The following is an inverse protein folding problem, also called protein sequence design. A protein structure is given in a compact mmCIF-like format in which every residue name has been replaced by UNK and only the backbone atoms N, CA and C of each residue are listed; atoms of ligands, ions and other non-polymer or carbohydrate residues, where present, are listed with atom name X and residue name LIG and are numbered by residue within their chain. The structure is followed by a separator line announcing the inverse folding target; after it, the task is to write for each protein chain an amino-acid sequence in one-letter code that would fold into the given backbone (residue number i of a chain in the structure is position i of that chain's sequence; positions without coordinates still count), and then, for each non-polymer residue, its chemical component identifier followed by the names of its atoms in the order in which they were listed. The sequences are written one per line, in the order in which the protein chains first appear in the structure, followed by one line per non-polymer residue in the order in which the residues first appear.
data_IF_447735869993
#
_entry.id   IF_447735869993
#
_cell.length_a   1.000
_cell.length_b   1.000
_cell.length_c   1.000
_cell.angle_alpha   90.00
_cell.angle_beta   90.00
_cell.angle_gamma   90.00
#
_symmetry.space_group_name_H-M   'P 1'
#
loop_
_entity.id
_entity.type
_entity.pdbx_description
1 polymer ?
#
# COMPACT_ATOMS: atom_id res chain seq x y z
N UNK A 1 12.07 22.20 -4.66
CA UNK A 1 12.42 20.70 -4.98
C UNK A 1 11.75 20.25 -3.66
N UNK A 2 11.26 18.81 -4.66
CA UNK A 2 10.61 17.84 -3.73
C UNK A 2 11.78 17.19 -2.93
N UNK A 3 11.26 16.93 -1.78
CA UNK A 3 11.91 16.62 -0.76
C UNK A 3 11.95 15.12 -1.38
N UNK A 4 13.41 14.15 -1.22
CA UNK A 4 13.21 12.73 -1.61
C UNK A 4 12.29 11.59 -0.87
N UNK A 5 11.42 11.15 -1.90
CA UNK A 5 10.57 10.28 -1.33
C UNK A 5 11.22 8.70 -1.07
N UNK A 6 10.42 7.74 -0.23
CA UNK A 6 10.73 6.37 -0.55
C UNK A 6 10.83 5.64 -1.94
N UNK A 7 11.81 5.10 -2.27
CA UNK A 7 12.08 4.86 -3.79
C UNK A 7 12.95 5.68 -4.85
N UNK A 8 13.64 6.76 -3.61
CA UNK A 8 14.36 8.17 -5.02
C UNK A 8 15.68 7.23 -5.06
N UNK A 9 16.29 6.81 -3.89
CA UNK A 9 17.73 6.51 -3.67
C UNK A 9 18.06 4.51 -4.13
N UNK A 10 19.23 4.80 -4.51
CA UNK A 10 19.40 2.91 -4.91
C UNK A 10 19.63 1.98 -3.60
N UNK A 11 19.72 0.79 -4.02
CA UNK A 11 20.00 -0.60 -3.43
C UNK A 11 22.04 -0.10 -2.47
N UNK A 12 21.83 -0.51 -1.52
CA UNK A 12 23.53 -0.53 -1.08
C UNK A 12 24.20 -1.18 -1.94
N UNK A 13 23.44 -2.36 -2.98
CA UNK A 13 24.10 -3.31 -3.59
C UNK A 13 24.30 -3.43 -4.67
N UNK A 14 25.04 -3.36 -6.06
CA UNK A 14 25.14 -3.44 -7.13
C UNK A 14 24.61 -4.99 -7.74
N UNK A 15 24.41 -5.86 -7.76
CA UNK A 15 23.89 -7.14 -7.35
C UNK A 15 23.29 -7.78 -6.83
N UNK A 16 22.42 -8.79 -7.46
CA UNK A 16 21.20 -9.54 -6.80
C UNK A 16 21.45 -10.48 -5.42
N UNK A 17 22.93 -10.92 -5.42
CA UNK A 17 23.24 -10.98 -4.24
C UNK A 17 22.96 -10.55 -3.35
N UNK A 18 23.77 -8.89 -3.14
CA UNK A 18 23.52 -8.09 -2.16
C UNK A 18 22.06 -7.84 -2.06
N UNK A 19 21.51 -7.74 -2.51
CA UNK A 19 20.14 -7.05 -2.83
C UNK A 19 18.78 -8.24 -1.92
N UNK A 20 18.11 -6.95 -1.22
CA UNK A 20 17.02 -7.76 -0.56
C UNK A 20 15.80 -9.04 -1.12
N UNK A 21 16.35 -9.46 -2.15
CA UNK A 21 15.16 -10.39 -2.66
C UNK A 21 15.65 -12.13 -2.02
N UNK A 22 14.51 -12.44 -1.29
CA UNK A 22 14.14 -13.93 -0.61
C UNK A 22 14.91 -14.84 -1.44
N UNK A 23 14.46 -14.54 -2.68
CA UNK A 23 15.15 -16.26 -3.61
C UNK A 23 16.03 -15.31 -4.64
N UNK A 24 17.13 -15.80 -4.91
CA UNK A 24 17.94 -15.61 -5.41
C UNK A 24 18.08 -16.50 -6.49
N UNK A 25 17.99 -16.46 -7.89
CA UNK A 25 17.95 -17.73 -9.15
C UNK A 25 19.56 -18.08 -9.17
N UNK A 26 19.46 -19.57 -9.71
CA UNK A 26 20.63 -20.40 -9.79
C UNK A 26 22.04 -19.25 -11.32
N UNK A 27 22.70 -19.36 -10.49
CA UNK A 27 24.10 -18.02 -11.25
C UNK A 27 23.51 -17.09 -11.65
N UNK A 28 22.31 -15.99 -11.02
CA UNK A 28 21.94 -14.86 -11.11
C UNK A 28 22.28 -13.95 -9.94
N UNK A 29 23.43 -14.57 -9.49
CA UNK A 29 23.67 -13.75 -7.93
C UNK A 29 24.56 -12.26 -8.37
N UNK A 30 25.58 -11.99 -9.30
CA UNK A 30 26.56 -11.83 -9.36
C UNK A 30 25.87 -10.14 -10.69
N UNK A 31 24.63 -11.15 -11.39
CA UNK A 31 24.20 -10.35 -11.99
C UNK A 31 23.04 -8.42 -11.42
N UNK A 32 24.03 -7.69 -12.18
CA UNK A 32 23.46 -6.76 -11.73
C UNK A 32 21.70 -6.17 -11.24
N UNK A 33 21.53 -5.47 -10.45
CA UNK A 33 20.65 -4.96 -10.15
C UNK A 33 19.91 -4.03 -11.27
N UNK A 34 21.37 -3.90 -12.01
CA UNK A 34 20.90 -2.86 -13.15
C UNK A 34 20.17 -1.22 -12.66
N UNK A 35 20.10 -0.97 -11.37
CA UNK A 35 19.95 0.25 -10.63
C UNK A 35 20.57 1.43 -11.52
N UNK A 36 20.08 2.53 -12.12
CA UNK A 36 20.34 3.35 -12.43
C UNK A 36 19.58 4.74 -11.97
N UNK A 37 20.55 5.34 -11.01
CA UNK A 37 20.22 6.71 -9.92
C UNK A 37 21.50 6.95 -8.77
N UNK A 38 20.21 8.12 -7.88
CA UNK A 38 21.45 8.47 -6.38
C UNK A 38 21.75 7.19 -5.83
N UNK A 39 22.80 6.78 -5.24
CA UNK A 39 23.30 5.81 -4.47
C UNK A 39 22.63 6.94 -3.02
N UNK A 40 22.31 5.88 -1.95
CA UNK A 40 21.93 6.29 -0.77
C UNK A 40 22.97 6.98 -0.19
N UNK A 41 23.10 7.95 0.38
CA UNK A 41 24.43 8.67 0.58
C UNK A 41 24.03 7.91 2.16
N UNK A 42 25.35 7.41 2.57
CA UNK A 42 25.42 6.52 3.82
C UNK A 42 27.03 6.86 4.30
N UNK A 43 26.87 7.03 5.61
CA UNK A 43 28.17 7.05 6.85
C UNK A 43 28.24 5.64 6.86
N UNK A 44 29.64 5.11 5.95
CA UNK A 44 29.94 3.64 5.94
C UNK A 44 29.46 2.37 5.72
N UNK A 45 28.63 3.18 4.94
CA UNK A 45 27.08 1.73 4.71
C UNK A 45 26.44 1.73 5.80
N UNK A 46 26.45 2.17 6.97
CA UNK A 46 25.53 2.31 7.56
C UNK A 46 24.30 2.77 8.37
N UNK A 47 24.80 4.07 7.92
CA UNK A 47 23.82 5.22 8.63
C UNK A 47 23.25 5.99 7.52
N UNK A 48 22.22 6.00 6.97
CA UNK A 48 21.48 6.52 6.32
C UNK A 48 21.44 8.35 6.29
N UNK A 49 22.42 8.82 5.53
CA UNK A 49 22.84 10.84 6.09
C UNK A 49 21.39 11.16 5.49
N UNK A 50 20.47 10.81 4.97
CA UNK A 50 19.14 11.69 4.68
C UNK A 50 18.17 11.38 5.82
N UNK A 51 18.08 10.36 6.40
CA UNK A 51 17.20 10.19 7.63
C UNK A 51 17.65 9.87 8.87
N UNK A 52 19.23 10.07 8.95
CA UNK A 52 20.11 10.03 10.32
C UNK A 52 19.78 8.38 10.83
N UNK A 53 19.29 7.55 9.92
CA UNK A 53 19.19 6.21 10.32
C UNK A 53 19.86 5.04 10.52
N UNK A 54 20.13 4.08 11.32
CA UNK A 54 20.92 2.53 11.05
C UNK A 54 20.09 1.73 9.70
N UNK A 55 20.94 2.01 9.22
CA UNK A 55 20.52 0.69 8.14
C UNK A 55 20.58 -0.53 8.07
N UNK A 56 20.59 -1.16 9.56
CA UNK A 56 20.78 -2.19 9.86
C UNK A 56 20.20 -3.70 8.68
N UNK A 57 20.95 -4.45 8.85
CA UNK A 57 20.63 -5.98 7.98
C UNK A 57 21.18 -7.19 8.75
N UNK A 58 20.43 -8.42 8.66
CA UNK A 58 20.76 -9.07 9.24
C UNK A 58 20.49 -10.19 8.37
N UNK A 59 21.21 -11.40 8.04
CA UNK A 59 20.78 -12.27 7.26
C UNK A 59 21.01 -13.42 8.50
N UNK A 60 19.52 -14.16 8.34
CA UNK A 60 19.18 -15.20 9.86
C UNK A 60 19.93 -16.40 8.89
N UNK A 61 19.39 -16.48 7.85
CA UNK A 61 19.64 -17.47 7.33
C UNK A 61 19.46 -18.15 6.02
N UNK A 62 20.29 -18.95 5.04
CA UNK A 62 20.35 -19.09 3.70
C UNK A 62 20.13 -20.82 3.66
N UNK A 63 19.48 -20.93 2.81
CA UNK A 63 19.07 -22.13 2.24
C UNK A 63 19.46 -22.45 0.79
N UNK A 64 20.11 -23.33 0.13
CA UNK A 64 20.17 -23.73 -0.93
C UNK A 64 19.22 -24.82 -1.34
N UNK A 65 18.57 -24.89 -2.47
CA UNK A 65 17.66 -25.41 -3.37
C UNK A 65 17.88 -25.80 -4.30
N UNK A 66 18.84 -26.80 -5.30
CA UNK A 66 18.56 -26.61 -6.61
C UNK A 66 19.37 -25.59 -7.47
N UNK A 67 20.92 -25.32 -7.11
CA UNK A 67 21.41 -23.99 -7.19
C UNK A 67 21.11 -22.27 -7.38
N UNK A 68 19.57 -22.84 -6.02
CA UNK A 68 19.03 -20.89 -6.04
C UNK A 68 19.21 -21.64 -4.19
N UNK A 69 19.40 -20.22 -3.94
CA UNK A 69 19.11 -19.70 -2.86
C UNK A 69 17.79 -18.79 -2.35
N UNK A 70 17.73 -19.71 -1.02
CA UNK A 70 16.54 -19.12 -0.31
C UNK A 70 17.06 -18.42 1.23
N UNK A 71 16.67 -17.25 1.29
CA UNK A 71 17.11 -16.24 2.39
C UNK A 71 16.45 -15.37 3.24
N UNK A 72 16.52 -15.61 4.34
CA UNK A 72 16.03 -14.62 5.30
C UNK A 72 16.61 -13.76 5.66
N UNK A 73 16.50 -12.26 5.72
CA UNK A 73 17.23 -11.11 5.94
C UNK A 73 15.63 -10.42 6.27
N UNK A 74 16.60 -9.79 8.16
CA UNK A 74 15.84 -8.63 8.32
C UNK A 74 16.52 -7.48 8.22
N UNK A 75 15.76 -6.45 7.96
CA UNK A 75 16.17 -4.87 7.61
C UNK A 75 15.47 -3.87 8.29
N UNK A 76 16.19 -3.24 9.17
CA UNK A 76 15.32 -1.93 9.51
C UNK A 76 15.49 -0.84 9.61
N UNK A 77 14.36 0.05 8.89
CA UNK A 77 13.93 1.28 9.19
C UNK A 77 13.30 1.99 10.40
N UNK A 78 14.05 2.13 11.34
CA UNK A 78 13.89 3.64 12.53
C UNK A 78 13.13 2.59 13.42
N UNK A 79 13.08 3.06 14.64
CA UNK A 79 12.03 3.14 15.52
C UNK A 79 12.14 4.77 15.55
N UNK A 80 10.71 5.65 14.54
CA UNK A 80 10.36 6.47 14.91
C UNK A 80 10.49 6.79 16.48
N UNK A 81 11.33 8.29 16.93
CA UNK A 81 11.02 8.81 17.99
C UNK A 81 9.56 8.84 18.31
N UNK A 82 8.26 8.93 17.12
CA UNK A 82 6.85 8.98 17.16
C UNK A 82 6.53 7.76 17.76
N UNK A 83 7.71 6.24 17.95
CA UNK A 83 6.93 5.75 19.11
C UNK A 83 6.63 6.26 20.49
N UNK A 84 7.14 7.11 20.72
CA UNK A 84 6.88 8.47 22.14
C UNK A 84 5.98 9.17 21.51
N UNK A 85 5.16 9.33 20.14
CA UNK A 85 3.57 9.65 20.39
C UNK A 85 3.06 7.98 20.99
N UNK A 86 3.96 8.07 22.17
CA UNK A 86 2.45 7.65 23.32
C UNK A 86 1.72 8.38 23.43
N UNK A 87 0.19 8.04 22.74
CA UNK A 87 -0.91 8.63 23.17
C UNK A 87 -0.85 9.11 24.68
N UNK A 88 -1.15 10.10 24.97
CA UNK A 88 -1.19 10.89 26.25
C UNK A 88 -2.41 10.74 26.87
N UNK A 89 -2.28 9.25 27.50
CA UNK A 89 -3.26 8.84 28.35
C UNK A 89 -4.54 8.56 27.24
N UNK A 90 -4.80 8.20 26.51
CA UNK A 90 -6.16 7.85 25.88
C UNK A 90 -6.29 6.24 25.52
N UNK A 91 -7.67 5.89 26.07
CA UNK A 91 -7.50 4.48 26.12
C UNK A 91 -7.96 3.78 24.50
N UNK A 92 -6.72 4.26 23.44
CA UNK A 92 -6.53 3.96 22.19
C UNK A 92 -5.33 4.65 21.28
N UNK A 93 -4.45 4.29 22.53
CA UNK A 93 -2.95 3.74 21.92
C UNK A 93 -3.54 3.31 20.89
N UNK A 94 -2.24 3.61 19.68
CA UNK A 94 -2.75 2.78 18.65
C UNK A 94 -1.76 0.96 18.80
N UNK A 95 -2.50 0.37 19.50
CA UNK A 95 -1.98 -0.98 19.46
C UNK A 95 -1.71 -1.57 18.27
N UNK A 96 -0.13 -2.24 18.89
CA UNK A 96 0.27 -3.37 18.34
C UNK A 96 -0.62 -3.87 16.86
N UNK A 97 -1.85 -4.33 16.98
CA UNK A 97 -2.83 -4.38 15.70
C UNK A 97 -2.51 -3.83 14.51
N UNK A 98 -1.90 -2.82 14.55
CA UNK A 98 -1.84 -1.73 13.06
C UNK A 98 -0.41 -1.46 12.56
N UNK A 99 0.15 -2.97 12.95
CA UNK A 99 1.68 -3.10 12.16
C UNK A 99 1.79 -3.97 11.84
N UNK A 100 1.34 -4.27 10.70
CA UNK A 100 0.92 -5.14 10.08
C UNK A 100 2.15 -5.76 8.88
N UNK A 101 3.09 -4.83 9.21
CA UNK A 101 4.77 -5.17 8.45
C UNK A 101 5.40 -5.13 9.43
N UNK A 102 5.04 -5.13 10.83
CA UNK A 102 6.64 -5.16 11.83
C UNK A 102 6.58 -6.68 12.09
N UNK A 103 6.18 -7.55 11.74
CA UNK A 103 5.86 -9.12 12.09
C UNK A 103 7.28 -9.30 12.87
N UNK A 104 8.25 -8.65 12.59
CA UNK A 104 9.75 -9.46 13.59
C UNK A 104 9.67 -8.30 14.55
N UNK A 105 8.67 -6.77 14.74
CA UNK A 105 9.13 -5.87 15.87
C UNK A 105 9.72 -4.87 15.49
N UNK A 106 9.03 -3.62 16.09
CA UNK A 106 10.03 -2.59 16.15
C UNK A 106 10.85 -1.57 15.28
N UNK A 107 10.03 -1.86 13.87
CA UNK A 107 10.56 -1.24 12.62
C UNK A 107 11.27 -2.35 11.86
N UNK A 108 11.36 -3.56 11.95
CA UNK A 108 12.06 -4.40 11.33
C UNK A 108 11.08 -4.92 9.86
N UNK A 109 11.54 -5.43 8.86
CA UNK A 109 10.59 -6.03 7.77
C UNK A 109 11.63 -7.14 7.39
N UNK A 110 10.63 -8.25 6.95
CA UNK A 110 11.77 -9.31 6.59
C UNK A 110 11.53 -9.99 5.21
N UNK A 111 12.88 -10.19 4.78
CA UNK A 111 12.27 -10.13 2.87
C UNK A 111 11.53 -11.09 2.46
N UNK A 112 11.24 -12.00 3.13
CA UNK A 112 10.42 -13.46 2.92
C UNK A 112 8.81 -13.01 3.26
N UNK A 113 8.87 -11.71 3.76
CA UNK A 113 7.36 -10.84 3.24
C UNK A 113 7.29 -9.81 2.60
N UNK A 114 7.34 -9.54 1.65
CA UNK A 114 7.70 -8.30 0.84
C UNK A 114 6.06 -7.76 0.80
N UNK A 115 6.01 -6.79 0.91
CA UNK A 115 4.45 -6.07 1.00
C UNK A 115 4.14 -4.93 -0.52
N UNK A 116 2.91 -4.95 -0.74
CA UNK A 116 2.65 -4.66 -1.56
C UNK A 116 1.54 -3.04 -0.88
N UNK A 117 1.85 -1.88 -1.23
CA UNK A 117 1.06 -1.29 -0.62
C UNK A 117 -0.08 -1.11 -2.31
N UNK A 118 -1.20 -0.97 -2.59
CA UNK A 118 -2.22 -0.81 -3.66
C UNK A 118 -2.78 0.51 -3.72
N UNK A 119 -2.48 1.34 -4.75
CA UNK A 119 -3.70 2.56 -5.17
C UNK A 119 -3.56 3.58 -3.95
N UNK A 120 -2.50 3.51 -3.44
CA UNK A 120 -2.36 4.76 -2.30
C UNK A 120 -2.18 6.05 -3.57
N UNK A 121 -3.06 6.98 -2.60
CA UNK A 121 -3.30 8.35 -3.03
C UNK A 121 -3.35 9.20 -1.68
N UNK A 122 -2.59 9.29 -0.78
CA UNK A 122 -1.98 10.04 0.53
C UNK A 122 -1.43 11.32 -0.42
N UNK A 123 -2.43 11.93 0.36
CA UNK A 123 -1.66 13.82 0.26
C UNK A 123 -0.63 14.31 0.04
N UNK A 124 0.53 13.83 1.10
CA UNK A 124 1.42 13.71 1.39
C UNK A 124 2.54 12.84 0.20
N UNK A 125 2.52 12.08 0.04
CA UNK A 125 3.28 11.45 -1.18
C UNK A 125 2.89 11.27 -2.85
N UNK A 126 1.70 11.07 -3.02
CA UNK A 126 1.19 11.59 -4.20
C UNK A 126 0.89 12.51 -4.71
N UNK A 127 0.02 13.41 -3.89
CA UNK A 127 -0.56 14.73 -3.90
C UNK A 127 -1.59 14.64 -5.12
N UNK A 128 -1.67 15.46 -6.27
CA UNK A 128 -2.16 14.98 -7.35
C UNK A 128 -2.04 14.34 -8.16
N UNK A 129 -1.05 13.72 -8.19
CA UNK A 129 -0.48 12.44 -8.94
C UNK A 129 -1.11 11.40 -8.97
N UNK A 130 -1.30 10.89 -10.03
CA UNK A 130 -1.74 9.22 -10.30
C UNK A 130 -1.75 8.74 -9.15
N UNK A 131 -2.72 7.58 -8.53
CA UNK A 131 -3.26 6.50 -7.41
C UNK A 131 -1.12 5.47 -7.60
N UNK A 132 -0.15 5.80 -6.83
CA UNK A 132 0.71 4.49 -6.96
C UNK A 132 0.60 3.43 -5.96
N UNK A 133 0.79 2.08 -6.60
CA UNK A 133 1.24 1.26 -5.74
C UNK A 133 2.50 0.74 -5.55
N UNK A 134 3.07 0.71 -4.14
CA UNK A 134 4.40 0.57 -4.17
C UNK A 134 4.67 -0.93 -3.04
N UNK A 135 5.49 -1.14 -3.77
CA UNK A 135 6.52 -2.78 -3.52
C UNK A 135 7.14 -2.70 -2.84
N UNK A 136 7.00 -3.03 -1.66
CA UNK A 136 8.15 -2.51 -0.42
C UNK A 136 9.11 -4.31 -0.27
N UNK A 137 9.88 -4.25 -0.30
CA UNK A 137 10.83 -5.56 -0.36
C UNK A 137 11.17 -6.12 0.73
N UNK A 138 11.59 -4.81 1.41
CA UNK A 138 12.45 -4.96 2.56
C UNK A 138 12.06 -3.40 3.21
N UNK A 139 12.97 -3.29 4.91
CA UNK A 139 12.93 -1.85 5.45
C UNK A 139 13.49 -1.10 4.45
N UNK A 140 14.71 -1.03 3.39
CA UNK A 140 15.15 0.06 2.73
C UNK A 140 15.14 0.59 1.17
N UNK A 141 14.02 -0.52 0.64
CA UNK A 141 13.80 -0.89 -0.74
C UNK A 141 12.13 -0.82 -1.21
N UNK A 142 12.13 0.24 -1.47
CA UNK A 142 10.76 0.20 -2.53
C UNK A 142 10.65 0.53 -4.36
N UNK A 143 9.90 0.25 -4.73
CA UNK A 143 9.42 0.53 -5.98
C UNK A 143 8.17 1.25 -6.34
N UNK A 144 7.73 2.06 -6.71
CA UNK A 144 7.03 2.91 -7.20
C UNK A 144 6.20 2.49 -8.44
N UNK A 145 5.25 1.99 -8.92
CA UNK A 145 4.12 1.51 -9.91
C UNK A 145 3.45 2.40 -9.81
N UNK A 146 3.17 4.04 -10.62
CA UNK A 146 2.57 4.63 -11.72
C UNK A 146 0.85 4.17 -11.80
N UNK A 147 0.07 4.45 -11.83
CA UNK A 147 -1.02 4.17 -12.50
C UNK A 147 -1.66 5.20 -14.02
N UNK A 148 -1.32 3.94 -14.60
CA UNK A 148 -1.30 4.55 -16.58
C UNK A 148 -3.22 4.28 -16.63
N UNK A 149 -3.71 5.48 -17.37
CA UNK A 149 -5.30 4.93 -18.05
C UNK A 149 -4.92 4.76 -19.51
N UNK A 150 -5.11 3.83 -20.44
CA UNK A 150 -5.14 3.50 -22.05
C UNK A 150 -6.80 3.14 -22.24
N UNK A 151 -6.78 4.60 -22.68
CA UNK A 151 -8.67 4.59 -22.73
C UNK A 151 -8.62 3.63 -24.09
N UNK A 152 -7.86 3.32 -24.92
CA UNK A 152 -7.97 2.96 -26.24
C UNK A 152 -7.32 1.76 -26.52
N UNK A 153 -7.32 0.86 -25.63
CA UNK A 153 -6.59 -0.71 -25.23
C UNK A 153 -7.74 -1.40 -26.06
N UNK A 154 -6.75 -2.03 -27.29
CA UNK A 154 -8.14 -2.24 -29.09
C UNK A 154 -8.92 -3.94 -28.19
N UNK A 155 -8.26 -4.40 -27.00
CA UNK A 155 -8.57 -5.07 -26.40
C UNK A 155 -9.61 -5.23 -25.26
N UNK A 156 -10.15 -4.37 -24.82
CA UNK A 156 -11.41 -3.99 -24.42
C UNK A 156 -12.14 -2.91 -24.75
N UNK A 157 -13.80 -3.07 -24.97
CA UNK A 157 -14.68 -2.14 -25.21
C UNK A 157 -14.42 -0.97 -24.36
N UNK A 158 -13.77 -0.63 -23.54
CA UNK A 158 -13.72 0.45 -22.00
C UNK A 158 -12.42 1.29 -21.92
N UNK A 159 -11.16 0.19 -22.62
CA UNK A 159 -9.98 1.01 -21.54
C UNK A 159 -9.80 -0.37 -20.95
N UNK A 160 -8.05 0.40 -20.33
CA UNK A 160 -7.33 -0.59 -19.34
C UNK A 160 -6.53 0.38 -18.15
N UNK A 161 -6.51 -0.10 -17.09
CA UNK A 161 -5.90 0.42 -16.31
C UNK A 161 -4.36 -0.73 -16.50
N UNK A 162 -3.13 0.41 -16.28
CA UNK A 162 -2.10 -0.62 -16.07
C UNK A 162 -1.57 0.34 -14.77
N UNK A 163 -0.08 -0.31 -14.58
CA UNK A 163 0.48 0.23 -13.63
C UNK A 163 2.21 -0.12 -13.97
N UNK A 164 2.88 1.43 -14.26
CA UNK A 164 4.00 0.97 -14.54
C UNK A 164 5.26 1.74 -13.68
N UNK A 165 6.28 1.21 -13.30
CA UNK A 165 7.54 1.47 -12.56
C UNK A 165 8.14 2.40 -13.78
N UNK A 166 9.26 3.72 -12.75
CA UNK A 166 10.41 4.04 -13.34
C UNK A 166 10.97 2.84 -14.32
N UNK A 167 11.58 3.34 -15.16
CA UNK A 167 12.62 2.17 -16.16
C UNK A 167 14.09 1.83 -15.03
N UNK A 168 14.54 2.64 -14.37
CA UNK A 168 15.57 2.34 -13.50
C UNK A 168 15.14 1.23 -12.66
N UNK A 169 13.89 0.61 -12.47
CA UNK A 169 13.45 -0.50 -11.68
C UNK A 169 13.65 -1.55 -12.27
N UNK A 170 13.60 -2.00 -13.92
CA UNK A 170 13.50 -3.17 -14.32
C UNK A 170 12.02 -3.95 -14.40
N UNK A 171 11.23 -3.57 -13.82
CA UNK A 171 10.20 -4.02 -12.98
C UNK A 171 8.64 -3.62 -13.78
N UNK A 172 8.21 -4.93 -13.90
CA UNK A 172 6.90 -4.52 -14.88
C UNK A 172 5.93 -5.48 -13.12
N UNK A 173 4.86 -4.86 -13.32
CA UNK A 173 3.59 -5.27 -12.88
C UNK A 173 2.07 -5.45 -13.50
N UNK A 174 2.08 -6.48 -13.28
CA UNK A 174 0.15 -7.45 -13.67
C UNK A 174 -0.60 -7.58 -12.83
N UNK A 175 -1.95 -7.48 -13.43
CA UNK A 175 -3.17 -7.24 -12.17
C UNK A 175 -4.30 -8.76 -13.12
N UNK A 176 -5.22 -8.77 -12.42
CA UNK A 176 -6.63 -9.62 -12.87
C UNK A 176 -7.49 -8.71 -12.86
N UNK A 177 -7.52 -7.08 -12.84
CA UNK A 177 -9.14 -6.38 -12.31
C UNK A 177 -9.33 -6.21 -13.75
N UNK A 178 -10.53 -5.42 -13.84
CA UNK A 178 -11.21 -5.02 -14.72
C UNK A 178 -11.26 -3.26 -14.60
N UNK A 179 -11.08 -2.73 -15.56
CA UNK A 179 -11.28 -0.92 -15.39
C UNK A 179 -12.69 -0.66 -15.34
N UNK A 180 -13.60 0.28 -14.84
CA UNK A 180 -14.93 0.47 -15.11
C UNK A 180 -14.36 2.31 -15.96
N UNK A 181 -14.55 2.31 -16.99
CA UNK A 181 -14.24 3.94 -17.54
C UNK A 181 -15.88 3.99 -18.07
N UNK A 182 -16.28 5.20 -17.06
CA UNK A 182 -17.48 5.59 -17.60
C UNK A 182 -18.03 6.04 -19.44
N UNK A 183 -18.37 5.23 -19.71
CA UNK A 183 -18.36 5.88 -21.17
C UNK A 183 -19.54 6.71 -21.18
N UNK A 184 -18.50 7.93 -21.91
CA UNK A 184 -19.56 9.30 -21.79
C UNK A 184 -20.15 9.23 -23.34
N UNK A 185 -21.54 9.12 -23.12
CA UNK A 185 -22.17 9.55 -24.10
C UNK A 185 -21.48 10.72 -24.77
N UNK A 186 -21.63 10.70 -25.71
CA UNK A 186 -21.12 12.15 -26.18
C UNK A 186 -22.59 12.74 -26.65
N UNK A 187 -23.15 12.84 -26.49
CA UNK A 187 -24.75 13.39 -27.24
C UNK A 187 -23.76 14.66 -28.22
N UNK A 188 -23.97 14.86 -29.63
CA UNK A 188 -24.02 15.93 -30.49
C UNK A 188 -23.77 17.23 -30.01
N UNK A 189 -22.60 17.84 -29.56
CA UNK A 189 -22.56 19.05 -29.48
C UNK A 189 -22.29 19.55 -28.00
N UNK A 190 -21.99 19.06 -27.06
CA UNK A 190 -21.98 19.43 -25.28
C UNK A 190 -20.32 18.63 -24.89
N UNK A 191 -19.43 19.81 -24.76
CA UNK A 191 -18.01 19.26 -24.47
C UNK A 191 -17.94 18.72 -23.35
N UNK A 192 -17.93 17.32 -22.80
CA UNK A 192 -18.06 16.34 -22.08
C UNK A 192 -17.54 16.64 -20.61
N UNK A 193 -17.58 17.41 -19.91
CA UNK A 193 -17.16 17.53 -18.59
C UNK A 193 -17.11 15.84 -17.99
N UNK A 194 -16.19 15.52 -17.36
CA UNK A 194 -15.83 13.76 -16.75
C UNK A 194 -16.18 15.05 -15.34
N UNK A 195 -17.68 14.10 -15.01
CA UNK A 195 -18.35 14.16 -13.46
C UNK A 195 -17.01 14.13 -12.74
N UNK A 196 -16.77 14.99 -12.08
CA UNK A 196 -15.03 14.68 -10.91
C UNK A 196 -15.72 13.44 -10.34
N UNK A 197 -16.71 13.23 -10.19
CA UNK A 197 -17.61 12.05 -9.81
C UNK A 197 -17.51 10.99 -9.93
N UNK A 198 -17.33 10.58 -11.26
CA UNK A 198 -17.47 9.65 -12.05
C UNK A 198 -16.02 8.81 -12.50
N UNK A 199 -15.35 8.68 -11.08
CA UNK A 199 -14.16 8.28 -11.78
C UNK A 199 -13.90 7.33 -12.31
N UNK A 200 -13.06 7.35 -12.66
CA UNK A 200 -12.00 6.32 -13.35
C UNK A 200 -11.44 5.50 -12.32
N UNK A 201 -11.79 3.88 -11.99
CA UNK A 201 -11.72 3.52 -11.16
C UNK A 201 -11.59 1.56 -11.24
N UNK A 202 -12.31 0.84 -10.51
CA UNK A 202 -12.37 -0.57 -10.82
C UNK A 202 -13.37 -1.21 -10.67
N UNK A 203 -14.06 -1.55 -12.01
CA UNK A 203 -15.47 -2.40 -12.00
C UNK A 203 -15.19 -3.58 -11.04
N UNK A 204 -14.37 -4.21 -11.68
CA UNK A 204 -13.63 -5.24 -10.62
C UNK A 204 -12.27 -5.62 -10.55
N UNK A 205 -11.92 -5.09 -8.85
CA UNK A 205 -10.63 -4.83 -8.26
C UNK A 205 -9.89 -6.07 -8.38
N UNK A 206 -9.26 -5.23 -8.24
CA UNK A 206 -7.97 -7.06 -8.90
C UNK A 206 -7.36 -7.72 -7.62
N UNK A 207 -7.82 -9.27 -7.87
CA UNK A 207 -7.72 -9.92 -6.82
C UNK A 207 -5.90 -10.67 -6.39
N UNK A 208 -5.57 -10.19 -7.64
CA UNK A 208 -4.04 -10.74 -7.53
C UNK A 208 -3.04 -9.62 -8.46
N UNK A 209 -1.83 -9.61 -7.85
CA UNK A 209 -0.94 -8.92 -8.81
C UNK A 209 0.66 -9.70 -9.07
N UNK A 210 1.05 -9.50 -9.63
CA UNK A 210 2.05 -10.44 -10.12
C UNK A 210 3.32 -9.49 -10.88
N UNK A 211 4.09 -9.24 -10.24
CA UNK A 211 5.60 -8.12 -10.20
C UNK A 211 6.43 -8.79 -10.53
N UNK A 212 7.50 -8.71 -11.90
CA UNK A 212 8.47 -9.63 -12.39
C UNK A 212 9.66 -8.23 -11.86
N UNK A 213 10.69 -8.79 -11.56
CA UNK A 213 11.76 -7.75 -11.51
C UNK A 213 12.82 -8.26 -12.07
N UNK A 214 14.12 -7.43 -12.34
CA UNK A 214 14.77 -7.14 -13.01
C UNK A 214 15.09 -8.54 -14.45
N UNK A 215 14.45 -7.72 -15.00
CA UNK A 215 13.84 -8.13 -16.24
C UNK A 215 13.30 -9.57 -16.71
N UNK A 216 12.37 -10.09 -15.27
CA UNK A 216 12.02 -11.45 -14.97
C UNK A 216 13.07 -12.33 -14.59
N UNK A 217 14.16 -11.90 -13.67
CA UNK A 217 14.94 -12.84 -12.93
C UNK A 217 14.25 -13.44 -11.52
N UNK A 218 13.38 -12.39 -10.88
CA UNK A 218 12.17 -13.27 -10.12
C UNK A 218 10.81 -12.48 -10.54
N UNK A 219 10.00 -13.13 -9.92
CA UNK A 219 8.11 -13.24 -9.89
C UNK A 219 7.90 -13.04 -8.68
N UNK A 220 6.90 -12.39 -8.35
CA UNK A 220 6.53 -12.43 -7.04
C UNK A 220 5.14 -12.07 -7.64
N UNK A 221 3.99 -13.07 -6.32
CA UNK A 221 2.43 -12.81 -6.63
C UNK A 221 1.91 -12.47 -5.69
N UNK A 222 1.07 -11.25 -5.35
CA UNK A 222 0.33 -11.24 -4.55
C UNK A 222 -0.95 -11.34 -4.78
N UNK A 223 -1.92 -11.26 -3.18
CA UNK A 223 -3.16 -11.54 -2.79
C UNK A 223 -3.36 -9.98 -2.87
N UNK A 224 -4.42 -9.43 -3.12
CA UNK A 224 -4.87 -8.07 -2.74
C UNK A 224 -5.81 -8.54 -1.62
N UNK A 225 -5.76 -7.85 -0.70
CA UNK A 225 -6.52 -7.59 0.67
C UNK A 225 -7.14 -6.29 0.38
N UNK A 226 -8.58 -6.08 0.44
CA UNK A 226 -9.24 -4.69 0.09
C UNK A 226 -9.63 -4.91 1.55
N UNK A 227 -9.82 -3.90 2.34
CA UNK A 227 -10.53 -3.33 3.52
C UNK A 227 -12.10 -3.06 3.11
N UNK A 228 -13.39 -3.83 3.52
CA UNK A 228 -14.07 -3.66 1.97
C UNK A 228 -14.93 -2.72 1.57
N UNK A 229 -16.00 -2.32 2.00
CA UNK A 229 -16.52 -1.51 2.77
C UNK A 229 -17.53 -1.75 2.84
N UNK A 230 -18.15 -2.67 4.67
CA UNK A 230 -19.87 -3.31 4.82
C UNK A 230 -20.39 -1.87 4.42
N UNK A 231 -21.25 -1.84 3.72
CA UNK A 231 -22.30 -0.75 2.92
C UNK A 231 -23.14 -0.84 3.60
N UNK A 232 -23.22 0.35 4.37
CA UNK A 232 -24.60 -0.12 5.37
C UNK A 232 -25.81 0.45 4.47
N UNK A 233 -26.52 -1.01 4.45
CA UNK A 233 -27.87 -0.98 3.55
C UNK A 233 -28.84 0.10 4.01
N UNK A 234 -28.62 1.18 5.43
CA UNK A 234 -29.44 1.79 5.63
C UNK A 234 -30.30 0.80 6.93
N UNK A 235 -30.02 -0.60 7.36
CA UNK A 235 -30.34 -0.90 8.54
C UNK A 235 -29.98 -1.04 9.64
N UNK A 236 -28.69 -0.05 9.71
CA UNK A 236 -28.06 0.16 11.07
C UNK A 236 -27.33 -0.98 10.82
N UNK A 237 -27.41 -2.16 10.74
CA UNK A 237 -26.85 -3.50 11.08
C UNK A 237 -25.03 -3.50 10.12
N UNK A 238 -24.44 -2.98 10.96
CA UNK A 238 -23.00 -3.54 10.56
C UNK A 238 -23.15 -5.32 10.55
N UNK A 239 -22.62 -5.92 9.04
CA UNK A 239 -22.29 -7.14 9.19
C UNK A 239 -21.21 -7.04 9.79
N UNK A 240 -21.49 -8.57 10.43
CA UNK A 240 -20.18 -8.60 11.08
C UNK A 240 -19.16 -9.63 10.81
N UNK A 241 -18.86 -8.91 9.34
CA UNK A 241 -17.80 -8.98 8.72
C UNK A 241 -17.29 -8.17 8.38
N UNK A 242 -17.55 -6.90 8.76
CA UNK A 242 -17.03 -5.49 7.90
C UNK A 242 -15.66 -4.95 8.24
N UNK A 243 -15.06 -3.89 7.33
CA UNK A 243 -13.81 -3.19 7.35
C UNK A 243 -13.70 -2.10 8.36
N UNK A 244 -13.06 -1.36 8.35
CA UNK A 244 -13.17 -0.26 9.22
C UNK A 244 -14.26 0.41 8.88
N UNK A 245 -14.63 1.21 9.65
CA UNK A 245 -15.73 1.78 9.48
C UNK A 245 -15.83 3.26 8.70
N UNK A 246 -16.88 3.03 7.38
CA UNK A 246 -16.88 3.99 6.40
C UNK A 246 -16.45 5.60 7.30
N UNK A 247 -15.48 6.53 6.54
CA UNK A 247 -15.28 7.89 6.89
C UNK A 247 -16.58 8.32 6.16
N UNK A 248 -17.70 9.13 6.86
CA UNK A 248 -18.83 9.72 6.91
C UNK A 248 -17.88 11.43 6.81
N UNK A 249 -18.08 11.74 5.09
CA UNK A 249 -17.57 13.41 5.31
C UNK A 249 -19.18 14.24 4.78
N UNK A 250 -18.86 15.30 4.73
CA UNK A 250 -19.57 16.47 4.40
C UNK A 250 -19.25 16.63 2.78
N UNK A 251 -19.97 16.35 2.29
CA UNK A 251 -19.97 16.77 0.53
C UNK A 251 -19.94 18.45 0.11
N UNK A 252 -20.51 19.34 0.87
CA UNK A 252 -20.69 20.44 0.41
C UNK A 252 -19.90 21.24 0.84
N UNK A 253 -18.81 20.28 1.64
CA UNK A 253 -17.19 21.48 1.75
C UNK A 253 -16.36 21.24 -0.20
N UNK A 254 -17.35 20.45 -0.76
CA UNK A 254 -16.97 20.66 -2.06
C UNK A 254 -17.10 21.99 -2.78
N UNK A 255 -17.89 22.33 -2.71
CA UNK A 255 -19.06 23.43 -3.59
C UNK A 255 -19.15 24.47 -3.07
N UNK A 256 -18.67 24.86 -1.78
CA UNK A 256 -19.12 26.22 -1.03
C UNK A 256 -17.60 26.89 -0.87
N UNK A 257 -18.23 27.82 -2.41
CA UNK A 257 -17.57 29.87 -1.98
C UNK A 257 -18.55 29.83 -0.98
N UNK A 258 -17.73 30.07 0.51
CA UNK A 258 -18.77 30.65 1.51
C UNK A 258 -18.98 32.23 1.20
N UNK A 259 -20.31 32.41 0.49
CA UNK A 259 -20.76 33.50 0.14
C UNK A 259 -22.13 33.87 0.88
N UNK A 260 -22.06 33.21 1.82
CA UNK A 260 -23.44 33.45 2.57
C UNK A 260 -23.16 33.07 3.86
N UNK A 261 -23.52 33.79 5.41
CA UNK A 261 -23.70 33.49 6.73
C UNK A 261 -24.43 32.55 6.87
N UNK A 262 -25.11 31.83 6.46
CA UNK A 262 -25.73 30.52 6.46
C UNK A 262 -25.17 29.44 6.47
N UNK A 263 -24.79 28.84 6.94
CA UNK A 263 -24.24 27.57 6.66
C UNK A 263 -25.05 26.06 5.62
N UNK A 264 -25.19 26.12 4.91
CA UNK A 264 -26.10 25.11 4.22
C UNK A 264 -25.84 24.04 4.74
N UNK A 265 -27.29 22.80 4.79
CA UNK A 265 -27.66 21.68 5.72
C UNK A 265 -26.42 20.85 5.25
N UNK A 266 -25.92 20.47 5.91
CA UNK A 266 -24.73 19.24 5.94
C UNK A 266 -25.06 17.61 5.05
N UNK A 267 -24.40 18.03 4.41
CA UNK A 267 -24.91 16.57 3.24
C UNK A 267 -24.00 15.51 3.47
N UNK A 268 -23.71 14.35 4.59
CA UNK A 268 -22.74 13.44 4.73
C UNK A 268 -22.90 12.50 3.94
N UNK A 269 -21.62 11.77 3.40
CA UNK A 269 -21.84 10.82 2.16
C UNK A 269 -20.90 9.92 2.69
N UNK A 270 -21.09 8.84 2.80
CA UNK A 270 -19.97 7.48 3.17
C UNK A 270 -19.21 7.48 2.14
N UNK A 271 -17.95 7.12 2.56
CA UNK A 271 -16.52 6.89 1.86
C UNK A 271 -15.70 6.01 2.54
N UNK A 272 -14.54 5.75 1.63
CA UNK A 272 -13.94 4.61 2.33
C UNK A 272 -12.10 5.48 2.61
N UNK A 273 -11.89 5.47 3.61
CA UNK A 273 -10.57 5.83 3.80
C UNK A 273 -10.00 5.96 2.51
N UNK A 274 -9.47 4.54 1.59
CA UNK A 274 -8.49 4.48 0.74
C UNK A 274 -8.99 5.42 -0.60
N UNK A 275 -10.41 6.12 -0.19
CA UNK A 275 -11.06 7.43 -1.58
C UNK A 275 -9.99 8.56 -0.95
N UNK A 276 -9.59 9.14 -2.50
CA UNK A 276 -8.63 9.83 -2.30
C UNK A 276 -9.02 11.47 -1.42
N UNK A 277 -8.06 12.14 -0.41
CA UNK A 277 -8.73 13.53 -0.21
C UNK A 277 -8.41 14.25 -1.42
N UNK A 278 -9.13 15.42 -1.12
CA UNK A 278 -9.03 16.58 -1.53
C UNK A 278 -7.62 17.87 -1.27
N UNK A 279 -6.98 17.81 -2.34
CA UNK A 279 -5.79 18.37 -2.41
C UNK A 279 -6.19 19.63 -2.10
N UNK A 280 -5.04 20.84 -1.62
CA UNK A 280 -5.31 22.08 -1.79
C UNK A 280 -5.82 22.33 -3.43
N UNK A 281 -4.82 22.11 -4.18
CA UNK A 281 -5.19 22.63 -5.54
C UNK A 281 -5.91 22.56 -6.37
N UNK A 282 -7.01 21.40 -5.59
CA UNK A 282 -8.12 21.49 -6.46
C UNK A 282 -9.18 22.27 -6.11
N UNK A 283 -8.78 22.82 -5.24
CA UNK A 283 -9.83 24.50 -5.09
C UNK A 283 -9.21 25.68 -5.73
N UNK A 284 -8.18 25.67 -5.96
CA UNK A 284 -7.47 27.13 -7.22
C UNK A 284 -8.19 27.81 -7.97
N UNK A 285 -8.68 26.48 -8.90
CA UNK A 285 -9.21 26.82 -10.03
C UNK A 285 -10.64 27.63 -9.94
N UNK A 286 -11.54 26.80 -9.23
CA UNK A 286 -13.02 27.65 -8.79
C UNK A 286 -13.04 28.92 -8.63
N UNK A 287 -12.07 29.47 -8.46
CA UNK A 287 -11.78 31.33 -7.89
C UNK A 287 -10.91 32.40 -8.90
N UNK A 288 -10.41 31.77 -10.12
CA UNK A 288 -9.76 32.68 -11.15
C UNK A 288 -10.79 33.76 -11.31
N UNK A 289 -11.81 33.63 -11.04
CA UNK A 289 -13.07 34.99 -11.47
C UNK A 289 -13.09 35.82 -10.43
N UNK A 290 -12.79 35.52 -9.39
CA UNK A 290 -13.53 36.12 -7.81
C UNK A 290 -12.65 37.22 -7.93
N UNK A 291 -13.28 38.87 -7.70
CA UNK A 291 -12.23 39.63 -7.31
C UNK A 291 -12.24 39.96 -5.65
N UNK A 292 -13.09 38.88 -4.81
CA UNK A 292 -12.81 39.23 -3.34
C UNK A 292 -11.31 38.76 -3.09
N UNK A 293 -11.31 38.94 -1.74
CA UNK A 293 -10.12 38.44 -0.83
C UNK A 293 -9.56 37.23 -0.45
N UNK A 294 -8.43 36.97 -1.20
CA UNK A 294 -7.93 35.29 -1.22
C UNK A 294 -7.96 34.63 0.31
N UNK A 295 -8.42 34.97 1.39
CA UNK A 295 -7.68 34.55 1.94
C UNK A 295 -8.28 33.63 3.45
N UNK A 296 -9.49 33.13 3.72
CA UNK A 296 -9.64 32.35 4.65
C UNK A 296 -10.19 31.01 4.17
N UNK A 297 -10.47 30.78 3.55
CA UNK A 297 -10.93 29.62 2.98
C UNK A 297 -9.54 28.09 2.69
N UNK A 298 -8.88 29.31 1.95
CA UNK A 298 -7.62 28.28 1.35
C UNK A 298 -6.22 27.78 2.46
N UNK A 299 -6.58 28.56 3.76
CA UNK A 299 -5.43 28.09 4.80
C UNK A 299 -6.09 26.76 5.53
N UNK A 300 -7.36 26.56 5.61
CA UNK A 300 -8.23 25.50 6.93
C UNK A 300 -8.50 24.04 6.25
N UNK A 301 -8.26 24.21 4.69
CA UNK A 301 -8.35 22.69 4.05
C UNK A 301 -7.70 21.98 4.78
N UNK A 302 -7.54 20.95 5.30
CA UNK A 302 -6.26 19.88 5.75
C UNK A 302 -6.80 19.12 4.80
N UNK A 303 -6.02 18.06 4.16
CA UNK A 303 -6.20 16.87 3.19
C UNK A 303 -6.31 15.54 4.32
N UNK A 304 -6.08 16.29 6.01
CA UNK A 304 -6.06 14.94 7.09
C UNK A 304 -7.40 14.81 7.90
N UNK A 305 -8.55 15.75 7.57
CA UNK A 305 -9.54 15.83 7.98
C UNK A 305 -10.50 15.06 7.50
N UNK A 306 -10.51 13.71 7.95
CA UNK A 306 -11.63 12.59 7.52
C UNK A 306 -13.14 13.42 7.44
N UNK A 307 -13.74 14.32 8.52
CA UNK A 307 -14.92 14.77 8.42
C UNK A 307 -15.34 15.97 7.06
N UNK A 308 -14.01 16.52 6.35
CA UNK A 308 -14.12 17.43 5.16
C UNK A 308 -13.64 16.78 4.09
N UNK A 309 -13.00 15.32 4.32
CA UNK A 309 -12.74 14.59 2.71
C UNK A 309 -13.31 13.09 2.65
N UNK A 310 -13.54 13.09 1.69
CA UNK A 310 -13.92 11.42 1.37
C UNK A 310 -13.20 10.30 2.04
N UNK A 311 -11.55 10.49 2.07
CA UNK A 311 -10.91 9.72 1.91
C UNK A 311 -9.37 9.91 2.81
N UNK A 312 -8.53 9.11 3.20
CA UNK A 312 -7.51 9.92 3.38
C UNK A 312 -5.95 9.39 2.25
N UNK A 313 -6.72 8.42 1.61
CA UNK A 313 -5.87 7.97 0.04
C UNK A 313 -4.76 6.86 0.89
N UNK A 314 -5.36 6.31 1.63
CA UNK A 314 -4.33 5.51 2.31
C UNK A 314 -4.44 4.09 1.25
N UNK A 315 -3.74 3.18 1.24
CA UNK A 315 -3.21 1.98 0.29
C UNK A 315 -4.11 1.11 0.93
N UNK A 316 -4.49 -0.10 -0.29
CA UNK A 316 -4.78 -1.16 0.28
C UNK A 316 -3.46 -1.99 0.27
N UNK A 317 -3.72 -3.47 1.04
CA UNK A 317 -2.93 -4.36 0.91
C UNK A 317 -2.71 -5.63 0.03
N UNK A 318 -1.55 -5.94 -0.57
CA UNK A 318 -1.34 -6.91 -0.93
C UNK A 318 -0.35 -8.04 -0.60
N UNK A 319 -0.27 -9.25 -0.08
CA UNK A 319 0.54 -9.96 0.76
C UNK A 319 0.68 -11.12 -0.19
N UNK A 320 1.97 -11.26 -0.01
CA UNK A 320 3.24 -12.29 -1.41
C UNK A 320 2.62 -14.02 -0.56
N UNK A 321 2.45 -14.29 -1.80
CA UNK A 321 1.91 -15.48 -1.75
C UNK A 321 3.05 -16.72 -2.38
N UNK A 322 3.57 -15.92 -3.31
CA UNK A 322 4.69 -17.17 -3.79
C UNK A 322 5.64 -15.92 -4.92
N UNK A 323 6.69 -16.65 -4.34
CA UNK A 323 8.05 -16.00 -5.77
C UNK A 323 8.59 -17.11 -6.04
N UNK A 324 8.95 -16.67 -7.48
CA UNK A 324 9.31 -17.88 -8.24
C UNK A 324 10.79 -17.41 -8.90
N UNK A 325 11.16 -18.59 -9.82
CA UNK A 325 12.38 -18.34 -10.76
C UNK A 325 11.67 -18.64 -12.23
N UNK A 326 12.75 -18.17 -13.27
CA UNK A 326 12.13 -18.39 -14.64
C UNK A 326 12.67 -20.33 -15.10
N UNK A 327 13.63 -20.25 -13.81
CA UNK A 327 14.04 -22.17 -13.64
C UNK A 327 12.99 -22.98 -13.26
N UNK A 328 11.85 -22.43 -12.60
CA UNK A 328 11.00 -22.95 -11.87
C UNK A 328 11.52 -23.63 -10.18
N UNK A 329 12.41 -22.91 -9.75
CA UNK A 329 12.54 -22.41 -8.45
C UNK A 329 11.57 -21.74 -7.45
N UNK A 330 10.63 -22.18 -6.85
CA UNK A 330 9.51 -21.52 -5.96
C UNK A 330 9.70 -21.83 -4.72
N UNK A 331 9.45 -20.27 -3.59
CA UNK A 331 8.82 -20.10 -2.51
C UNK A 331 7.37 -19.74 -2.45
N UNK A 332 7.08 -21.09 -2.14
CA UNK A 332 5.30 -20.73 -1.76
C UNK A 332 4.82 -20.42 -0.18
N UNK A 333 4.28 -19.32 0.00
CA UNK A 333 4.09 -18.76 1.16
C UNK A 333 2.75 -18.85 1.85
N UNK A 334 2.29 -20.03 2.74
CA UNK A 334 1.13 -19.97 2.97
C UNK A 334 1.39 -18.99 4.73
N UNK A 335 -0.03 -18.13 4.78
CA UNK A 335 -0.54 -17.32 5.65
C UNK A 335 -1.18 -18.11 6.60
N UNK A 336 -0.99 -17.68 8.21
CA UNK A 336 -1.97 -17.93 8.77
C UNK A 336 -3.38 -17.17 8.43
N UNK A 337 -4.46 -18.42 8.97
CA UNK A 337 -5.87 -17.62 8.83
C UNK A 337 -6.20 -16.90 9.89
N UNK A 338 -6.65 -16.25 9.36
CA UNK A 338 -7.01 -14.82 10.60
C UNK A 338 -8.16 -15.43 11.51
N UNK A 339 -8.44 -15.61 12.37
CA UNK A 339 -9.18 -16.40 13.22
C UNK A 339 -9.89 -14.52 13.77
N UNK A 340 -11.56 -14.71 13.64
CA UNK A 340 -11.36 -13.18 14.49
C UNK A 340 -12.72 -14.05 15.68
N UNK A 341 -12.51 -13.05 16.90
CA UNK A 341 -13.21 -14.14 17.97
C UNK A 341 -14.50 -12.99 18.21
N UNK A 342 -16.18 -13.04 18.23
CA UNK A 342 -16.88 -12.20 18.78
C UNK A 342 -16.68 -12.27 19.57
N UNK A 343 -16.26 -10.48 20.93
CA UNK A 343 -16.32 -10.15 22.16
C UNK A 343 -17.22 -9.42 22.02
N UNK A 344 -18.65 -10.07 23.09
CA UNK A 344 -19.75 -9.35 23.30
C UNK A 344 -19.70 -8.68 25.02
N UNK A 345 -19.38 -7.19 24.66
CA UNK A 345 -19.70 -6.32 26.10
C UNK A 345 -21.04 -5.78 25.93
N UNK A 346 -21.83 -5.81 27.51
CA UNK A 346 -22.91 -6.11 27.54
C UNK A 346 -24.45 -6.40 26.89
N UNK A 347 -24.18 -7.41 25.59
CA UNK A 347 -25.27 -7.90 24.69
C UNK A 347 -25.23 -6.87 23.68
N UNK A 348 -23.94 -5.91 23.39
CA UNK A 348 -24.20 -5.40 22.12
C UNK A 348 -22.96 -5.49 21.51
N UNK A 349 -22.76 -6.11 20.23
CA UNK A 349 -21.73 -5.90 19.63
C UNK A 349 -21.06 -4.95 19.76
N UNK A 350 -19.80 -4.42 20.37
CA UNK A 350 -19.47 -3.32 20.33
C UNK A 350 -18.33 -3.56 19.25
N UNK A 351 -17.48 -4.61 19.49
CA UNK A 351 -16.12 -4.30 18.47
C UNK A 351 -15.58 -5.94 18.09
N UNK A 352 -15.39 -6.13 17.37
CA UNK A 352 -14.60 -7.64 17.05
C UNK A 352 -13.37 -6.80 17.39
N UNK A 353 -12.83 -7.78 18.43
CA UNK A 353 -11.42 -8.29 18.56
C UNK A 353 -10.99 -9.40 17.53
N UNK A 354 -10.33 -8.79 16.04
CA UNK A 354 -9.86 -9.94 15.32
C UNK A 354 -8.38 -9.78 16.13
N UNK A 355 -7.82 -11.26 15.99
CA UNK A 355 -6.40 -11.79 16.21
C UNK A 355 -5.76 -10.70 15.15
N UNK A 356 -5.88 -9.53 15.13
CA UNK A 356 -4.80 -8.42 14.21
C UNK A 356 -3.70 -9.18 14.19
N UNK A 357 -2.67 -9.92 15.45
CA UNK A 357 -1.60 -10.74 15.06
C UNK A 357 -0.91 -11.85 14.14
N UNK A 358 -2.71 -12.31 13.84
CA UNK A 358 -2.33 -13.47 12.43
C UNK A 358 -2.71 -12.82 11.08
N UNK A 359 -2.74 -11.65 10.90
CA UNK A 359 -3.35 -10.86 9.51
C UNK A 359 -2.00 -10.46 8.86
N UNK A 360 -1.84 -11.46 8.04
CA UNK A 360 -0.25 -11.55 7.32
C UNK A 360 0.78 -12.29 7.66
N UNK A 361 0.54 -12.65 9.24
CA UNK A 361 1.45 -13.56 9.80
C UNK A 361 2.08 -14.86 8.83
N UNK A 362 2.92 -15.64 8.35
CA UNK A 362 2.81 -16.51 7.91
C UNK A 362 3.12 -17.56 8.34
N UNK A 363 2.38 -18.59 7.91
CA UNK A 363 2.38 -20.13 8.96
C UNK A 363 3.63 -20.91 8.21
N UNK A 364 4.03 -21.16 6.73
CA UNK A 364 5.07 -21.99 6.33
C UNK A 364 5.55 -21.26 5.17
N UNK A 365 6.71 -21.37 4.79
CA UNK A 365 7.12 -21.51 3.31
C UNK A 365 8.01 -22.78 3.03
N UNK A 366 7.33 -23.12 1.79
CA UNK A 366 7.61 -24.02 0.99
C UNK A 366 8.39 -23.88 0.15
N UNK A 367 9.76 -24.38 -0.08
CA UNK A 367 11.00 -24.16 -0.97
C UNK A 367 11.11 -25.59 -2.21
N UNK A 368 10.59 -24.99 -3.25
CA UNK A 368 10.27 -25.95 -4.43
C UNK A 368 10.79 -26.27 -5.63
N UNK A 369 11.62 -27.64 -5.48
CA UNK A 369 12.05 -27.55 -7.24
C UNK A 369 11.32 -28.35 -8.27
N UNK A 370 11.25 -27.77 -9.34
CA UNK A 370 10.48 -28.97 -10.47
C UNK A 370 8.84 -29.45 -9.96
N UNK A 371 8.56 -29.18 -8.82
CA UNK A 371 7.04 -29.24 -8.14
C UNK A 371 7.46 -29.87 -6.75
N UNK A 372 8.82 -30.21 -6.20
CA UNK A 372 9.41 -31.14 -5.26
C UNK A 372 9.10 -30.13 -4.37
N UNK A 373 8.99 -30.51 -3.02
CA UNK A 373 9.59 -29.78 -1.98
C UNK A 373 10.41 -30.22 -1.38
N UNK A 374 11.68 -29.17 -1.40
CA UNK A 374 13.06 -29.57 -0.77
C UNK A 374 13.35 -29.19 0.34
N UNK A 375 12.83 -27.62 0.99
CA UNK A 375 12.78 -27.34 2.78
C UNK A 375 11.06 -26.93 2.64
N UNK A 376 10.73 -27.19 3.71
CA UNK A 376 9.75 -26.63 4.64
C UNK A 376 10.25 -25.70 5.65
N UNK A 377 10.01 -24.87 5.75
CA UNK A 377 10.03 -23.52 7.30
C UNK A 377 8.71 -23.17 7.66
N UNK A 378 8.69 -23.43 9.01
CA UNK A 378 8.01 -23.31 9.75
C UNK A 378 7.83 -22.06 10.73
N UNK A 379 6.78 -21.21 10.63
CA UNK A 379 6.76 -20.09 11.56
C UNK A 379 5.98 -20.26 12.86
N UNK A 380 6.38 -20.03 13.81
CA UNK A 380 6.09 -19.68 15.34
C UNK A 380 6.10 -18.53 15.85
N UNK A 381 4.99 -18.17 16.18
CA UNK A 381 5.04 -16.76 16.93
C UNK A 381 4.61 -16.73 18.13
N UNK A 382 5.66 -16.55 18.90
CA UNK A 382 5.75 -16.46 20.54
C UNK A 382 4.55 -15.11 21.48
N UNK A 383 3.59 -15.68 21.44
CA UNK A 383 2.66 -14.55 22.54
C UNK A 383 3.68 -14.78 23.64
N UNK A 384 4.17 -13.18 23.98
CA UNK A 384 4.03 -12.97 25.41
C UNK A 384 3.15 -12.85 26.17
N UNK A 385 2.66 -13.48 26.97
CA UNK A 385 1.50 -12.67 27.96
C UNK A 385 2.19 -11.82 28.47
N UNK A 386 1.60 -10.46 27.95
CA UNK A 386 1.52 -8.94 28.54
C UNK A 386 0.63 -9.61 30.32
N UNK A 387 1.38 -9.49 30.92
CA UNK A 387 1.01 -9.07 32.46
C UNK A 387 -0.24 -8.66 33.04
N UNK A 388 -1.05 -9.48 33.51
CA UNK A 388 -2.48 -9.61 33.83
C UNK A 388 -2.55 -8.04 35.06
#
# INVERSE_FOLDING_TARGET
MSAPVPGDFLSPSPNLEGSSLALIPPGYGSLPTGWQGQSRPTLEGAVDLITGVPLAEFTDTTLPFGGAEFRLRRTRSADSPGNSYRSQGGPGATDASDRWWDWVGCGWMSSENPVLLIDSALADVTGDGPRTTYLWLDAHHNIPFQQVFHPNAAETNGGRIEYEAPPRFRARLKHNGIAYFPQIQIGTGQTSQLDPNNQIGWLIPPSQFEIWLYDGAVKYTFVAMYDRVARNDGSGRYDALGPLPPSKWNRTWFNQAQTSNSEPPAEYVWSSYNARPFTRNQFVEVLKDSTEPQSDFRWSHSPWDVARNPGLGLPHVGICVRIETPQNHLAEITHQKVQRQNFSINGSVVAMLEDHLARGAIKSIKLKVGGDTKWTLLYTYKRFRGLD
#
